data_IF_698768318012
#
_entry.id   IF_698768318012
#
_cell.length_a   1.000
_cell.length_b   1.000
_cell.length_c   1.000
_cell.angle_alpha   90.00
_cell.angle_beta   90.00
_cell.angle_gamma   90.00
#
_symmetry.space_group_name_H-M   'P 1'
#
loop_
_entity.id
_entity.type
_entity.pdbx_description
1 polymer ?
#
# COMPACT_ATOMS: atom_id res chain seq x y z
N UNK A 1 -8.67 -54.02 -13.41
CA UNK A 1 -9.80 -53.89 -14.34
C UNK A 1 -10.76 -53.52 -12.94
N UNK A 2 -11.38 -54.27 -12.08
CA UNK A 2 -12.02 -53.94 -11.06
C UNK A 2 -11.57 -52.89 -9.68
N UNK A 3 -10.52 -52.31 -9.44
CA UNK A 3 -10.24 -51.27 -9.36
C UNK A 3 -10.22 -49.75 -10.45
N UNK A 4 -9.98 -50.15 -11.58
CA UNK A 4 -9.55 -48.82 -12.23
C UNK A 4 -11.87 -48.89 -12.74
N UNK A 5 -12.73 -49.52 -12.45
CA UNK A 5 -14.12 -49.58 -12.82
C UNK A 5 -14.56 -48.74 -11.64
N UNK A 6 -14.18 -49.04 -10.58
CA UNK A 6 -14.36 -48.68 -8.90
C UNK A 6 -14.05 -47.09 -8.80
N UNK A 7 -12.90 -46.64 -9.57
CA UNK A 7 -12.53 -45.09 -9.56
C UNK A 7 -13.12 -44.48 -10.63
N UNK A 8 -13.08 -45.17 -11.59
CA UNK A 8 -14.02 -44.69 -12.99
C UNK A 8 -15.69 -44.56 -12.57
N UNK A 9 -16.41 -45.34 -11.52
CA UNK A 9 -17.73 -44.71 -11.14
C UNK A 9 -17.68 -43.64 -9.74
N UNK A 10 -16.71 -43.57 -8.70
CA UNK A 10 -16.39 -42.38 -8.21
C UNK A 10 -16.15 -40.98 -9.07
N UNK A 11 -15.82 -40.60 -10.02
CA UNK A 11 -15.29 -39.40 -10.30
C UNK A 11 -16.25 -39.49 -11.36
N UNK A 12 -17.31 -40.49 -11.39
CA UNK A 12 -18.58 -40.60 -12.44
C UNK A 12 -19.65 -39.38 -11.33
N UNK A 13 -19.59 -40.34 -10.38
CA UNK A 13 -20.51 -39.95 -8.88
C UNK A 13 -20.04 -38.47 -8.31
N UNK A 14 -18.60 -38.35 -8.21
CA UNK A 14 -18.49 -36.97 -7.81
C UNK A 14 -18.69 -35.50 -8.93
N UNK A 15 -18.54 -35.94 -10.34
CA UNK A 15 -19.38 -35.02 -11.37
C UNK A 15 -20.75 -34.85 -11.25
N UNK A 16 -21.22 -35.79 -10.99
CA UNK A 16 -23.02 -35.97 -11.39
C UNK A 16 -23.33 -35.79 -9.91
N UNK A 17 -22.20 -35.09 -8.50
CA UNK A 17 -22.70 -34.66 -7.32
C UNK A 17 -22.23 -33.71 -7.17
N UNK A 18 -21.55 -32.52 -8.23
CA UNK A 18 -21.04 -31.18 -7.80
C UNK A 18 -22.35 -30.80 -8.42
N UNK A 19 -23.69 -30.77 -7.38
CA UNK A 19 -24.31 -29.73 -6.86
C UNK A 19 -24.37 -28.56 -6.71
N UNK A 20 -23.78 -27.39 -7.44
CA UNK A 20 -23.90 -26.00 -7.01
C UNK A 20 -24.87 -25.58 -7.02
N UNK A 21 -25.07 -25.66 -5.56
CA UNK A 21 -26.71 -25.14 -4.90
C UNK A 21 -26.44 -23.29 -5.28
N UNK A 22 -27.30 -23.34 -6.21
CA UNK A 22 -27.35 -21.99 -6.85
C UNK A 22 -27.57 -21.05 -5.41
N UNK A 23 -26.88 -20.33 -4.86
CA UNK A 23 -26.96 -18.98 -3.45
C UNK A 23 -27.46 -17.87 -4.48
N UNK A 24 -28.79 -17.89 -3.80
CA UNK A 24 -29.74 -16.28 -3.91
C UNK A 24 -29.37 -15.61 -2.69
N UNK A 25 -28.68 -14.14 -2.92
CA UNK A 25 -28.50 -13.35 -2.26
C UNK A 25 -29.30 -12.31 -2.64
N UNK A 26 -30.22 -11.43 -1.92
CA UNK A 26 -30.06 -10.02 -2.12
C UNK A 26 -29.70 -8.82 -1.06
N UNK A 27 -29.34 -7.74 -1.38
CA UNK A 27 -28.91 -6.81 -0.41
C UNK A 27 -29.54 -5.36 -0.97
N UNK A 28 -29.42 -4.98 -0.07
CA UNK A 28 -29.35 -3.19 -0.05
C UNK A 28 -28.34 -2.49 0.26
N UNK A 29 -27.97 -1.25 -0.79
CA UNK A 29 -26.74 -0.31 -0.43
C UNK A 29 -27.52 0.76 -0.38
N UNK A 30 -27.68 1.76 0.62
CA UNK A 30 -28.29 3.15 1.05
C UNK A 30 -26.87 3.97 1.03
N UNK A 31 -26.57 5.36 0.03
CA UNK A 31 -25.46 5.85 -0.02
C UNK A 31 -25.67 7.47 0.26
N UNK A 32 -24.38 7.87 0.49
CA UNK A 32 -24.97 9.57 0.78
C UNK A 32 -23.47 9.76 0.40
N UNK A 33 -24.11 10.86 -1.08
CA UNK A 33 -22.12 11.04 -1.18
C UNK A 33 -23.10 12.98 -0.91
N UNK A 34 -21.71 13.53 -0.28
CA UNK A 34 -21.87 14.92 0.25
C UNK A 34 -20.64 15.06 0.06
N UNK A 35 -19.58 16.55 -0.16
CA UNK A 35 -18.82 17.22 -0.21
C UNK A 35 -18.56 18.04 1.04
N UNK A 36 -19.21 18.61 1.94
CA UNK A 36 -19.68 19.46 2.99
C UNK A 36 -20.17 18.90 4.27
N UNK A 37 -19.45 19.01 5.52
CA UNK A 37 -20.37 18.21 6.79
C UNK A 37 -21.69 18.96 6.88
N UNK A 38 -21.94 20.54 6.30
CA UNK A 38 -23.21 20.55 6.43
C UNK A 38 -24.24 20.06 5.19
N UNK A 39 -23.72 18.76 4.60
CA UNK A 39 -24.59 18.11 3.73
C UNK A 39 -25.53 18.96 2.57
N UNK A 40 -25.70 20.19 2.79
CA UNK A 40 -26.12 21.00 1.82
C UNK A 40 -26.12 20.66 0.21
N UNK A 41 -25.54 20.04 -0.16
CA UNK A 41 -25.22 19.18 -1.29
C UNK A 41 -25.50 17.98 -1.45
N UNK A 42 -25.78 17.16 -0.46
CA UNK A 42 -26.00 15.91 -0.58
C UNK A 42 -26.95 15.32 -1.58
N UNK A 43 -26.50 14.27 -2.13
CA UNK A 43 -27.15 13.26 -2.86
C UNK A 43 -27.34 11.67 -1.86
N UNK A 44 -28.28 11.11 -2.45
CA UNK A 44 -28.81 10.45 -1.83
C UNK A 44 -29.26 9.20 -2.88
N UNK A 45 -28.90 7.96 -2.71
CA UNK A 45 -29.26 6.83 -3.47
C UNK A 45 -29.46 5.59 -2.73
N UNK A 46 -30.59 5.11 -3.33
CA UNK A 46 -31.04 3.83 -2.25
C UNK A 46 -31.11 2.58 -3.13
N UNK A 47 -30.04 1.28 -3.13
CA UNK A 47 -29.80 0.97 -4.29
C UNK A 47 -30.25 -0.96 -3.81
N UNK A 48 -31.08 -1.68 -5.12
CA UNK A 48 -31.69 -2.90 -4.70
C UNK A 48 -30.73 -3.49 -5.04
N UNK A 49 -30.20 -5.03 -4.66
CA UNK A 49 -29.13 -5.91 -5.88
C UNK A 49 -29.67 -7.36 -5.64
N UNK A 50 -30.25 -7.74 -6.67
CA UNK A 50 -29.87 -9.34 -6.24
C UNK A 50 -28.93 -10.17 -7.06
N UNK A 51 -28.02 -10.55 -6.86
CA UNK A 51 -27.06 -11.31 -6.92
C UNK A 51 -26.18 -10.59 -7.89
N UNK A 52 -25.87 -9.37 -6.83
CA UNK A 52 -24.87 -8.10 -7.80
C UNK A 52 -25.68 -7.57 -8.99
N UNK A 53 -26.66 -7.64 -9.64
CA UNK A 53 -27.78 -7.25 -10.32
C UNK A 53 -28.03 -5.75 -10.08
N UNK A 54 -27.79 -4.83 -10.04
CA UNK A 54 -28.97 -3.47 -9.55
C UNK A 54 -30.42 -3.85 -10.55
N UNK A 55 -31.56 -3.61 -9.69
CA UNK A 55 -32.82 -3.99 -10.27
C UNK A 55 -33.71 -2.36 -10.19
N UNK A 56 -33.33 -1.99 -9.08
CA UNK A 56 -34.18 -0.85 -8.61
C UNK A 56 -33.09 -0.04 -7.46
N UNK A 57 -33.59 1.23 -7.83
CA UNK A 57 -32.78 2.64 -7.42
C UNK A 57 -33.74 3.70 -7.10
N UNK A 58 -33.94 3.99 -5.97
CA UNK A 58 -34.27 5.29 -5.60
C UNK A 58 -32.76 6.62 -5.68
N UNK A 59 -33.34 7.39 -6.48
CA UNK A 59 -32.16 8.72 -6.61
C UNK A 59 -33.10 10.00 -6.05
N UNK A 60 -32.19 10.83 -5.27
CA UNK A 60 -33.02 11.45 -5.04
C UNK A 60 -32.81 13.06 -5.53
N UNK A 61 -32.34 13.08 -6.54
CA UNK A 61 -32.09 14.08 -7.78
C UNK A 61 -33.31 13.62 -8.57
N UNK A 62 -33.63 12.97 -8.54
CA UNK A 62 -34.51 12.34 -9.78
C UNK A 62 -36.13 12.76 -8.25
N UNK A 63 -36.02 12.17 -7.19
CA UNK A 63 -37.01 12.03 -6.27
C UNK A 63 -38.15 10.87 -6.45
N UNK A 64 -37.24 9.52 -7.36
CA UNK A 64 -38.50 8.93 -7.51
C UNK A 64 -37.33 7.65 -7.52
N UNK A 65 -37.79 6.31 -7.70
CA UNK A 65 -37.28 4.93 -8.10
C UNK A 65 -37.08 4.99 -9.34
N UNK A 66 -36.17 3.88 -10.26
CA UNK A 66 -35.59 3.63 -11.45
C UNK A 66 -35.67 2.64 -10.95
N UNK A 67 -36.32 1.54 -12.18
CA UNK A 67 -36.03 0.16 -12.55
C UNK A 67 -34.86 -0.04 -13.72
N UNK A 68 -34.18 -1.03 -13.94
CA UNK A 68 -33.27 -1.58 -14.51
C UNK A 68 -33.56 -2.99 -15.41
N UNK A 69 -34.81 -3.37 -15.12
CA UNK A 69 -35.11 -4.60 -15.77
C UNK A 69 -36.83 -4.47 -15.14
N UNK A 70 -37.30 -5.86 -16.47
CA UNK A 70 -38.56 -5.57 -17.04
C UNK A 70 -39.02 -5.57 -14.94
N UNK A 71 -38.69 -6.80 -14.30
CA UNK A 71 -39.47 -6.61 -12.85
C UNK A 71 -39.07 -5.30 -11.88
N UNK A 72 -37.85 -5.05 -12.14
CA UNK A 72 -37.84 -3.40 -11.09
C UNK A 72 -38.32 -2.51 -12.19
N UNK A 73 -38.89 -2.38 -12.85
CA UNK A 73 -39.37 -1.14 -13.83
C UNK A 73 -41.16 -1.44 -13.12
N UNK A 74 -42.15 -2.43 -13.17
CA UNK A 74 -43.12 -2.52 -12.76
C UNK A 74 -43.45 -2.53 -11.09
N UNK A 75 -42.16 -2.54 -10.47
CA UNK A 75 -42.06 -2.30 -9.16
C UNK A 75 -41.51 -0.71 -8.69
N UNK A 76 -40.49 0.33 -9.43
CA UNK A 76 -40.95 1.39 -9.40
C UNK A 76 -41.73 2.29 -9.91
N UNK A 77 -42.73 1.70 -10.71
CA UNK A 77 -44.50 2.03 -10.95
C UNK A 77 -44.86 2.29 -10.09
N UNK A 78 -44.94 0.99 -9.55
CA UNK A 78 -45.80 0.98 -7.80
C UNK A 78 -45.26 1.16 -6.84
N UNK A 79 -44.06 1.47 -6.82
CA UNK A 79 -43.06 2.51 -5.37
C UNK A 79 -43.43 3.59 -5.77
N UNK A 80 -43.77 4.34 -6.98
CA UNK A 80 -44.10 5.73 -7.01
C UNK A 80 -45.28 6.59 -7.08
N UNK A 81 -46.09 5.07 -6.86
CA UNK A 81 -47.43 5.90 -6.82
C UNK A 81 -47.58 6.53 -5.51
N UNK A 82 -47.35 5.72 -4.68
CA UNK A 82 -47.24 5.66 -3.03
C UNK A 82 -46.11 5.94 -1.99
N UNK A 83 -45.90 7.20 -2.38
CA UNK A 83 -44.60 8.14 -1.90
C UNK A 83 -44.73 8.39 -0.55
N UNK A 84 -44.27 7.12 0.13
CA UNK A 84 -44.36 7.57 1.59
C UNK A 84 -42.97 7.88 2.02
N UNK A 85 -42.28 9.21 1.96
CA UNK A 85 -40.84 9.33 1.93
C UNK A 85 -40.21 9.19 3.34
N UNK A 86 -39.51 7.94 2.98
CA UNK A 86 -38.58 7.51 3.76
C UNK A 86 -37.40 8.41 3.13
N UNK A 87 -37.19 9.54 2.54
CA UNK A 87 -36.30 9.74 1.94
C UNK A 87 -36.13 11.35 2.71
N UNK A 88 -34.74 11.01 3.98
CA UNK A 88 -34.70 12.07 4.57
C UNK A 88 -34.30 12.16 5.65
N UNK A 89 -34.19 11.22 6.43
CA UNK A 89 -33.94 10.16 7.55
C UNK A 89 -32.68 10.16 7.45
N UNK A 90 -32.22 8.92 6.87
CA UNK A 90 -30.82 7.98 7.16
C UNK A 90 -29.90 8.65 7.07
N UNK A 91 -29.64 9.59 5.65
CA UNK A 91 -28.32 10.39 5.69
C UNK A 91 -28.02 11.41 6.78
N UNK A 92 -29.12 12.43 7.34
CA UNK A 92 -29.02 13.22 8.15
C UNK A 92 -28.57 12.60 9.75
N UNK A 93 -29.36 11.36 10.03
CA UNK A 93 -29.11 10.97 11.27
C UNK A 93 -27.76 9.84 11.46
N UNK A 94 -26.84 9.84 10.59
CA UNK A 94 -25.51 9.40 10.60
C UNK A 94 -24.36 10.34 10.59
N UNK A 95 -24.37 11.51 9.80
CA UNK A 95 -23.03 12.69 9.93
C UNK A 95 -22.55 12.92 11.18
N UNK A 96 -23.39 12.68 12.26
CA UNK A 96 -22.49 12.80 13.47
C UNK A 96 -21.29 12.19 13.95
N UNK A 97 -21.71 10.73 13.53
CA UNK A 97 -20.47 9.48 13.55
C UNK A 97 -19.21 9.88 12.30
N UNK A 98 -20.31 9.77 10.85
CA UNK A 98 -19.10 10.33 10.05
C UNK A 98 -17.87 11.09 9.77
N UNK A 99 -18.67 12.87 10.75
CA UNK A 99 -17.49 13.87 10.63
C UNK A 99 -16.36 13.42 11.54
N UNK A 100 -16.03 12.40 12.45
CA UNK A 100 -14.89 11.57 13.10
C UNK A 100 -14.56 10.76 12.21
N UNK A 101 -14.54 10.50 11.02
CA UNK A 101 -14.47 10.23 10.08
C UNK A 101 -13.43 10.73 9.09
N UNK A 102 -13.58 12.35 9.00
CA UNK A 102 -12.92 13.22 8.04
C UNK A 102 -11.74 13.93 8.38
N UNK A 103 -11.28 13.56 9.63
CA UNK A 103 -9.62 13.31 10.02
C UNK A 103 -8.84 12.26 9.25
N UNK A 104 -7.53 13.57 8.65
CA UNK A 104 -6.95 12.66 7.96
C UNK A 104 -5.38 12.44 8.75
N UNK A 105 -4.93 11.36 8.67
CA UNK A 105 -3.66 11.12 9.33
C UNK A 105 -2.66 11.04 8.30
N UNK A 106 -1.36 12.10 8.82
CA UNK A 106 -0.45 12.24 8.16
C UNK A 106 0.67 10.85 7.80
N UNK A 107 0.85 11.00 6.47
CA UNK A 107 1.76 9.62 6.22
C UNK A 107 3.51 9.60 6.72
N UNK A 108 3.71 8.61 7.20
CA UNK A 108 5.15 8.35 7.85
C UNK A 108 5.56 7.94 6.78
N UNK A 109 6.70 8.74 5.91
CA UNK A 109 7.33 8.56 4.67
C UNK A 109 8.75 8.07 5.22
N UNK A 110 9.35 6.87 4.27
CA UNK A 110 10.32 6.72 4.67
C UNK A 110 11.54 6.61 3.30
N UNK A 111 12.26 7.05 2.73
CA UNK A 111 13.56 6.62 1.77
C UNK A 111 14.42 6.06 1.94
N UNK A 112 14.50 4.61 1.09
CA UNK A 112 16.02 4.07 1.06
C UNK A 112 16.25 3.47 -0.52
N UNK A 113 17.39 3.25 -0.36
CA UNK A 113 17.99 2.65 -1.59
C UNK A 113 18.23 1.19 -1.69
N UNK A 114 17.48 0.55 -3.01
CA UNK A 114 17.64 -0.58 -2.71
C UNK A 114 18.53 -1.33 -4.33
N UNK A 115 19.62 -1.76 -4.19
CA UNK A 115 20.11 -2.51 -4.89
C UNK A 115 19.65 -3.86 -5.65
N UNK A 116 19.68 -3.73 -6.57
CA UNK A 116 19.26 -5.02 -7.72
C UNK A 116 20.02 -6.39 -7.22
N UNK A 117 19.34 -7.43 -7.25
CA UNK A 117 20.82 -8.52 -6.78
C UNK A 117 21.43 -8.84 -8.10
N UNK A 118 22.44 -8.77 -8.27
CA UNK A 118 23.83 -8.84 -9.19
C UNK A 118 24.47 -7.41 -10.01
N UNK A 119 24.35 -6.33 -9.40
CA UNK A 119 25.06 -5.35 -9.37
C UNK A 119 25.32 -4.73 -10.67
N UNK A 120 24.16 -4.79 -11.98
CA UNK A 120 24.54 -4.35 -13.05
C UNK A 120 23.58 -3.41 -13.06
N UNK A 121 22.46 -3.34 -12.48
CA UNK A 121 21.26 -2.30 -12.87
C UNK A 121 21.58 -0.99 -11.90
N UNK A 122 21.05 0.33 -12.40
CA UNK A 122 21.34 1.38 -11.50
C UNK A 122 21.00 1.03 -10.15
N UNK A 123 21.09 2.32 -9.02
CA UNK A 123 20.42 2.57 -7.78
C UNK A 123 19.13 2.63 -7.82
N UNK A 124 18.25 1.85 -7.03
CA UNK A 124 16.72 2.68 -6.95
C UNK A 124 16.91 3.28 -5.71
N UNK A 125 15.87 4.36 -5.89
CA UNK A 125 15.51 4.81 -4.91
C UNK A 125 14.05 4.47 -4.80
N UNK A 126 14.17 4.15 -3.18
CA UNK A 126 12.31 3.99 -3.16
C UNK A 126 11.49 5.02 -1.86
N UNK A 127 10.70 5.74 -2.10
CA UNK A 127 10.13 6.38 -1.36
C UNK A 127 8.49 5.94 -0.97
N UNK A 128 8.31 5.37 0.36
CA UNK A 128 7.38 4.48 0.78
C UNK A 128 6.52 5.49 1.70
N UNK A 129 5.21 5.74 1.71
CA UNK A 129 4.62 6.14 2.29
C UNK A 129 3.59 5.41 3.05
N UNK A 130 3.43 5.70 4.76
CA UNK A 130 2.37 4.25 5.54
C UNK A 130 1.74 5.39 6.39
N UNK A 131 0.52 3.96 6.85
CA UNK A 131 -0.23 4.47 7.67
C UNK A 131 -0.66 5.78 7.72
N UNK A 132 -1.67 6.37 6.69
CA UNK A 132 -1.97 7.50 5.82
C UNK A 132 -3.78 7.19 5.84
N UNK A 133 -4.22 8.11 5.79
CA UNK A 133 -5.59 8.42 5.47
C UNK A 133 -6.14 9.80 5.55
N UNK A 134 -6.70 10.18 4.66
CA UNK A 134 -7.90 9.32 3.15
C UNK A 134 -6.76 8.39 2.22
N UNK A 135 -7.25 7.75 1.66
CA UNK A 135 -6.44 6.99 0.75
C UNK A 135 -5.77 7.98 -0.32
N UNK A 136 -6.20 8.50 -1.01
CA UNK A 136 -5.99 10.05 -2.21
C UNK A 136 -4.32 10.34 -1.46
N UNK A 137 -3.36 10.10 -2.33
CA UNK A 137 -1.87 10.64 -2.14
C UNK A 137 -1.59 10.79 -3.30
N UNK A 138 -0.33 11.70 -3.69
CA UNK A 138 0.24 11.96 -4.51
C UNK A 138 1.54 11.79 -4.23
N UNK A 139 2.17 11.48 -4.86
CA UNK A 139 3.85 11.20 -4.64
C UNK A 139 4.90 11.24 -5.73
N UNK A 140 5.58 12.40 -5.46
CA UNK A 140 6.63 12.95 -6.96
C UNK A 140 8.13 12.83 -6.43
N UNK A 141 8.82 12.59 -7.33
CA UNK A 141 10.65 12.96 -7.06
C UNK A 141 10.90 14.45 -8.04
N UNK A 142 11.38 14.74 -7.31
CA UNK A 142 12.50 16.21 -7.38
C UNK A 142 13.77 15.63 -7.57
N UNK A 143 14.73 16.76 -8.99
CA UNK A 143 15.57 16.56 -8.95
C UNK A 143 16.40 17.93 -8.84
N UNK A 144 16.58 18.45 -8.39
CA UNK A 144 17.42 20.00 -7.77
C UNK A 144 16.23 21.01 -7.57
N UNK A 145 15.08 20.67 -7.34
CA UNK A 145 13.63 21.62 -7.05
C UNK A 145 12.91 21.03 -8.15
N UNK A 146 13.17 20.59 -9.28
CA UNK A 146 12.55 20.65 -10.40
C UNK A 146 11.57 18.91 -10.60
N UNK A 147 10.33 18.93 -11.01
CA UNK A 147 9.73 17.65 -10.67
C UNK A 147 10.31 16.54 -11.89
N UNK A 148 10.53 15.42 -11.60
CA UNK A 148 10.83 14.07 -12.66
C UNK A 148 9.46 13.61 -12.95
N UNK A 149 9.73 13.14 -14.35
CA UNK A 149 8.53 12.40 -15.23
C UNK A 149 9.13 11.13 -15.69
N UNK A 150 10.04 11.13 -16.25
CA UNK A 150 10.95 10.26 -16.74
C UNK A 150 11.17 8.97 -15.15
N UNK A 151 11.93 7.64 -15.70
CA UNK A 151 12.29 6.81 -14.91
C UNK A 151 11.43 6.43 -13.27
N UNK A 152 10.19 7.10 -13.03
CA UNK A 152 9.62 7.24 -11.95
C UNK A 152 8.20 5.91 -12.19
N UNK A 153 8.42 4.67 -11.11
CA UNK A 153 7.67 3.74 -10.97
C UNK A 153 6.73 4.12 -9.77
N UNK A 154 5.35 3.58 -9.91
CA UNK A 154 4.67 4.18 -8.57
C UNK A 154 3.63 2.56 -8.07
N UNK A 155 3.40 2.20 -7.51
CA UNK A 155 2.15 1.33 -7.18
C UNK A 155 1.16 1.95 -6.84
N UNK A 156 -0.54 0.92 -6.81
CA UNK A 156 -1.38 1.79 -6.69
C UNK A 156 -1.09 1.83 -5.01
N UNK A 157 -2.38 2.64 -4.39
CA UNK A 157 -2.50 2.96 -3.23
C UNK A 157 -2.94 1.34 -2.89
N UNK A 158 -2.51 0.71 -1.49
CA UNK A 158 -2.65 -0.46 -1.02
C UNK A 158 -3.12 0.17 0.30
N UNK A 159 -4.68 -0.65 0.66
CA UNK A 159 -5.06 -1.23 2.08
C UNK A 159 -4.68 -1.94 2.95
N UNK A 160 -3.88 -1.46 4.04
CA UNK A 160 -3.36 -1.97 5.14
C UNK A 160 -4.23 -3.11 6.27
N UNK A 161 -5.80 -3.09 6.32
CA UNK A 161 -6.67 -4.07 6.38
C UNK A 161 -6.77 -3.31 7.80
N UNK A 162 -6.22 -1.88 8.35
CA UNK A 162 -6.23 -1.64 9.59
C UNK A 162 -7.47 0.05 9.58
N UNK A 163 -7.46 0.41 7.99
CA UNK A 163 -8.29 1.99 7.62
C UNK A 163 -7.00 2.31 7.32
N UNK A 164 -5.97 2.14 7.18
CA UNK A 164 -4.85 2.72 6.92
C UNK A 164 -4.41 2.84 5.10
N UNK A 165 -3.65 3.07 4.81
CA UNK A 165 -3.46 3.04 3.51
C UNK A 165 -1.49 2.98 2.98
N UNK A 166 -0.62 2.29 2.22
CA UNK A 166 0.37 2.90 1.94
C UNK A 166 0.31 2.82 0.63
N UNK A 167 1.45 3.42 -0.35
CA UNK A 167 2.01 3.41 -1.28
C UNK A 167 3.61 4.11 -1.82
N UNK A 168 4.61 2.68 -2.54
CA UNK A 168 5.94 2.95 -2.68
C UNK A 168 5.49 3.68 -4.64
N UNK A 169 6.56 4.19 -4.40
CA UNK A 169 7.51 5.52 -5.71
C UNK A 169 8.93 4.66 -5.74
N UNK A 170 9.30 4.68 -6.79
CA UNK A 170 10.54 4.51 -7.32
C UNK A 170 11.13 5.05 -8.09
N UNK A 171 12.35 5.36 -8.41
CA UNK A 171 13.09 6.45 -9.12
C UNK A 171 14.64 5.43 -9.39
N UNK A 172 14.72 5.30 -10.75
CA UNK A 172 15.75 5.10 -10.85
C UNK A 172 17.11 5.86 -11.17
N UNK A 173 17.84 5.52 -9.84
CA UNK A 173 19.24 6.67 -10.05
C UNK A 173 20.33 6.30 -10.36
N UNK A 174 20.80 6.92 -11.38
CA UNK A 174 21.91 7.38 -12.08
C UNK A 174 22.85 8.55 -10.58
N UNK A 175 23.89 8.44 -9.68
CA UNK A 175 23.82 10.01 -8.91
C UNK A 175 25.09 10.53 -9.72
N UNK A 176 24.52 11.89 -9.74
CA UNK A 176 25.33 12.84 -10.17
C UNK A 176 25.94 13.96 -8.89
N UNK A 177 27.16 14.58 -9.06
CA UNK A 177 27.84 15.28 -8.32
C UNK A 177 27.60 16.69 -7.89
N UNK A 178 26.66 16.41 -6.41
CA UNK A 178 26.08 17.39 -6.11
C UNK A 178 24.88 17.63 -6.37
N UNK A 179 24.07 16.59 -6.56
CA UNK A 179 22.92 16.65 -6.84
C UNK A 179 21.47 16.59 -5.30
N UNK A 180 20.65 17.15 -6.37
CA UNK A 180 19.61 17.12 -5.02
C UNK A 180 18.19 16.26 -5.51
N UNK A 181 18.20 14.98 -5.05
CA UNK A 181 17.13 14.28 -4.95
C UNK A 181 16.01 14.66 -3.72
N UNK A 182 15.01 14.26 -4.19
CA UNK A 182 13.65 14.49 -2.57
C UNK A 182 12.52 14.00 -3.27
N UNK A 183 11.82 12.98 -2.24
CA UNK A 183 10.56 12.82 -2.35
C UNK A 183 9.65 13.97 -2.01
N UNK A 184 8.66 14.22 -2.69
CA UNK A 184 7.52 15.37 -2.65
C UNK A 184 6.07 14.41 -2.02
N UNK A 185 5.24 14.40 -1.17
CA UNK A 185 3.94 14.12 -1.10
C UNK A 185 3.46 15.05 -0.45
N UNK A 186 1.79 14.76 -1.64
CA UNK A 186 1.15 15.59 -1.05
C UNK A 186 -0.28 14.52 -0.65
N UNK A 187 -1.19 15.18 0.11
CA UNK A 187 -2.15 14.45 1.10
C UNK A 187 -2.57 15.32 1.72
N UNK A 188 -3.98 14.80 1.76
CA UNK A 188 -5.19 15.45 2.43
C UNK A 188 -4.40 16.26 3.93
N UNK A 189 -4.08 15.49 4.80
CA UNK A 189 -3.41 16.11 6.27
C UNK A 189 -2.26 17.40 6.04
N UNK A 190 -1.99 17.69 4.91
CA UNK A 190 -0.89 18.69 4.63
C UNK A 190 -1.17 20.30 4.20
N UNK A 191 -1.17 21.44 4.68
CA UNK A 191 -1.41 22.12 4.39
C UNK A 191 -0.35 22.85 3.03
N UNK A 192 0.53 21.75 2.68
CA UNK A 192 1.07 22.26 1.55
C UNK A 192 1.75 20.49 1.21
N UNK A 193 2.64 20.38 0.13
CA UNK A 193 3.54 19.20 -0.30
C UNK A 193 4.51 19.15 0.85
N UNK A 194 4.93 18.20 1.49
CA UNK A 194 5.98 17.79 1.92
C UNK A 194 7.14 17.01 1.48
N UNK A 195 8.41 17.73 1.39
CA UNK A 195 9.70 17.37 0.45
C UNK A 195 10.56 16.81 1.62
N UNK A 196 11.03 15.42 1.04
CA UNK A 196 11.97 14.65 2.06
C UNK A 196 13.00 14.56 1.22
N UNK A 197 14.20 14.87 1.15
CA UNK A 197 15.28 14.86 0.83
C UNK A 197 16.32 13.52 0.93
N UNK A 198 16.45 13.00 -0.23
CA UNK A 198 17.25 11.89 0.02
C UNK A 198 19.03 12.34 0.34
N UNK A 199 19.22 11.63 1.64
CA UNK A 199 20.56 11.56 2.15
C UNK A 199 21.32 9.82 2.12
N UNK A 200 22.36 9.77 1.45
CA UNK A 200 23.33 9.10 0.63
C UNK A 200 23.65 8.66 1.99
N UNK A 201 23.87 9.35 2.82
CA UNK A 201 24.48 8.89 3.80
C UNK A 201 24.10 8.00 4.09
N UNK A 202 24.87 6.48 4.60
CA UNK A 202 24.03 5.22 5.85
C UNK A 202 23.59 5.60 7.04
N UNK A 203 22.36 5.05 7.09
CA UNK A 203 22.06 5.21 8.27
C UNK A 203 22.70 5.12 10.31
N UNK A 204 23.07 5.31 10.79
CA UNK A 204 23.98 5.86 11.73
C UNK A 204 24.75 3.86 12.76
N UNK A 205 23.54 3.44 12.49
CA UNK A 205 23.95 1.69 12.89
C UNK A 205 24.84 1.10 11.53
N UNK A 206 24.33 1.56 10.65
CA UNK A 206 25.33 0.61 9.81
C UNK A 206 26.30 1.24 9.47
N UNK A 207 27.03 2.47 9.85
CA UNK A 207 27.96 3.32 9.90
C UNK A 207 28.88 3.18 11.32
N UNK A 208 28.66 2.63 12.40
CA UNK A 208 28.32 1.91 13.78
C UNK A 208 29.16 0.59 13.28
N UNK A 209 28.23 0.00 12.47
CA UNK A 209 28.82 -1.65 12.31
C UNK A 209 30.06 -1.54 11.47
N UNK A 210 30.07 -0.20 10.42
CA UNK A 210 31.55 -0.12 9.76
C UNK A 210 32.60 -0.14 10.51
N UNK A 211 32.42 0.87 11.04
CA UNK A 211 33.21 0.96 12.48
C UNK A 211 34.11 0.48 13.25
N UNK A 212 33.02 -0.24 13.97
CA UNK A 212 33.51 -1.43 15.17
C UNK A 212 34.15 -2.28 14.30
N UNK A 213 33.86 -2.68 12.64
CA UNK A 213 34.51 -3.68 12.02
C UNK A 213 35.87 -3.61 11.27
N UNK A 214 36.14 -1.92 10.86
CA UNK A 214 37.25 -1.74 10.65
C UNK A 214 38.53 -1.28 11.78
N UNK A 215 38.17 -1.17 12.86
CA UNK A 215 38.50 -1.02 14.12
C UNK A 215 39.20 -2.00 14.87
N UNK A 216 38.60 -3.27 14.78
CA UNK A 216 38.50 -4.65 14.92
C UNK A 216 39.67 -5.78 14.20
N UNK A 217 39.48 -4.95 12.19
CA UNK A 217 40.47 -5.33 11.94
C UNK A 217 42.05 -4.75 12.02
N UNK A 218 41.99 -3.62 12.19
CA UNK A 218 43.44 -2.72 12.49
C UNK A 218 43.71 -3.46 13.61
N UNK A 219 43.11 -3.84 14.84
CA UNK A 219 43.63 -4.45 15.70
C UNK A 219 43.93 -5.45 15.97
N UNK A 220 43.31 -6.50 15.41
CA UNK A 220 43.84 -7.82 14.87
C UNK A 220 45.36 -8.10 14.31
N UNK A 221 45.55 -7.30 13.01
CA UNK A 221 46.74 -7.30 12.32
C UNK A 221 47.42 -6.69 12.98
N UNK A 222 47.32 -5.43 14.27
CA UNK A 222 48.79 -5.23 14.88
C UNK A 222 49.21 -6.10 15.96
N UNK A 223 48.27 -6.62 16.57
CA UNK A 223 48.77 -7.97 17.14
C UNK A 223 49.04 -9.02 16.51
N UNK A 224 48.82 -9.56 15.62
CA UNK A 224 49.26 -10.34 14.75
C UNK A 224 51.06 -10.14 14.36
N UNK A 225 50.99 -8.68 14.07
CA UNK A 225 52.07 -8.54 13.28
C UNK A 225 53.63 -8.55 15.01
N UNK A 226 52.77 -7.77 16.17
CA UNK A 226 53.73 -7.70 17.05
C UNK A 226 54.07 -9.53 17.72
N UNK A 227 53.27 -10.25 17.51
CA UNK A 227 53.51 -11.69 17.61
C UNK A 227 54.36 -12.43 16.95
N UNK A 228 53.83 -11.91 15.80
CA UNK A 228 55.62 -12.53 14.36
C UNK A 228 56.72 -11.96 14.32
N UNK A 229 56.55 -10.69 14.85
CA UNK A 229 58.17 -10.13 15.48
C UNK A 229 58.36 -10.70 16.82
N UNK A 230 57.64 -10.82 17.44
CA UNK A 230 58.06 -11.81 18.86
C UNK A 230 58.69 -13.16 18.86
N UNK A 231 57.88 -13.74 17.95
CA UNK A 231 58.23 -15.33 17.60
C UNK A 231 59.45 -15.72 17.06
N UNK A 232 59.76 -14.36 15.46
CA UNK A 232 60.93 -14.14 14.78
C UNK A 232 61.75 -13.94 16.19
N UNK A 233 62.25 -13.15 16.28
CA UNK A 233 63.06 -12.54 18.03
C UNK A 233 62.97 -13.89 18.78
N UNK A 234 62.42 -14.51 19.23
CA UNK A 234 62.88 -15.76 20.26
C UNK A 234 63.10 -16.83 19.35
N UNK A 235 62.91 -16.65 18.25
CA UNK A 235 63.28 -17.85 17.04
C UNK A 235 64.55 -17.87 16.91
N UNK A 236 65.35 -16.60 16.81
CA UNK A 236 66.62 -16.24 16.26
C UNK A 236 67.71 -16.49 17.38
N UNK A 237 66.90 -16.21 18.60
CA UNK A 237 68.18 -16.39 19.84
C UNK A 237 68.40 -17.69 20.61
N UNK A 238 67.71 -18.55 20.07
CA UNK A 238 67.88 -19.71 20.22
C UNK A 238 68.81 -20.79 19.26
N UNK A 239 69.39 -20.44 18.16
CA UNK A 239 70.45 -20.73 17.43
C UNK A 239 72.04 -20.62 17.73
N UNK A 240 72.14 -20.31 19.00
CA UNK A 240 73.75 -20.31 19.18
C UNK A 240 73.95 -21.08 20.56
N UNK A 241 74.36 -22.39 20.03
CA UNK A 241 74.88 -23.66 21.13
C UNK A 241 75.88 -24.33 20.32
N UNK A 242 76.96 -23.99 20.01
CA UNK A 242 77.81 -25.31 19.42
C UNK A 242 78.44 -25.99 20.44
N UNK A 243 77.99 -27.10 20.66
CA UNK A 243 79.54 -28.18 21.23
C UNK A 243 80.67 -28.32 21.21
#
# INVERSE_FOLDING_TARGET
IIPSLLLLLLLIFLHLHSFSADVYYRYRMSRCIYSSSNISDMVYFDNYYFNKYLFIQFDSTLGRFVGFNEYGMKLAEFWNNDIAIFVGTFCPHNIGYDVALLDSVKPKVKLSSVSQAGGRHPAVLMCSAYEFYPPHIKVSWLRDGKLMTSEVTSTMEKADGDWYYQIHSELEYSPKSGEKISCMVEHASFSKPMIYDWDPSLPESERNKIAIGAFGLVLGIIISAAGLIYYKKKSTGRILVPQ
#
